data_IF_383390410413
#
_entry.id   IF_383390410413
#
_cell.length_a   1.000
_cell.length_b   1.000
_cell.length_c   1.000
_cell.angle_alpha   90.00
_cell.angle_beta   90.00
_cell.angle_gamma   90.00
#
_symmetry.space_group_name_H-M   'P 1'
#
loop_
_entity.id
_entity.type
_entity.pdbx_description
1 polymer ?
#
# COMPACT_ATOMS: atom_id res chain seq x y z
N UNK A 1 -28.94 -11.26 -17.26
CA UNK A 1 -27.86 -10.04 -17.91
C UNK A 1 -26.76 -9.57 -16.84
N UNK A 2 -25.63 -10.27 -15.77
CA UNK A 2 -25.20 -9.37 -14.29
C UNK A 2 -24.40 -10.61 -14.41
N UNK A 3 -23.29 -10.25 -15.20
CA UNK A 3 -21.56 -10.91 -14.55
C UNK A 3 -21.15 -9.32 -13.53
N UNK A 4 -21.38 -9.43 -12.57
CA UNK A 4 -20.58 -8.86 -11.41
C UNK A 4 -19.23 -9.34 -11.29
N UNK A 5 -17.91 -8.94 -11.72
CA UNK A 5 -17.14 -9.19 -11.64
C UNK A 5 -16.28 -8.39 -10.14
N UNK A 6 -16.10 -9.37 -9.59
CA UNK A 6 -15.39 -9.05 -7.72
C UNK A 6 -13.92 -8.83 -8.30
N UNK A 7 -13.22 -7.54 -8.68
CA UNK A 7 -11.73 -8.26 -8.47
C UNK A 7 -11.19 -7.59 -7.31
N UNK A 8 -10.51 -8.95 -6.70
CA UNK A 8 -9.83 -8.79 -5.84
C UNK A 8 -8.09 -7.91 -5.86
N UNK A 9 -8.04 -6.89 -5.35
CA UNK A 9 -6.88 -6.42 -5.07
C UNK A 9 -6.11 -7.17 -4.23
N UNK A 10 -5.35 -7.82 -4.26
CA UNK A 10 -4.52 -8.17 -3.15
C UNK A 10 -3.37 -7.36 -2.90
N UNK A 11 -3.18 -6.54 -1.91
CA UNK A 11 -2.17 -6.08 -1.64
C UNK A 11 -1.52 -7.19 -0.63
N UNK A 12 -0.58 -7.69 -0.70
CA UNK A 12 0.26 -8.56 0.35
C UNK A 12 1.38 -7.52 1.83
N UNK A 13 0.23 -7.45 2.84
CA UNK A 13 1.41 -7.59 3.66
C UNK A 13 1.82 -8.67 4.53
N UNK A 14 2.62 -8.99 4.18
CA UNK A 14 3.51 -10.15 4.52
C UNK A 14 3.28 -10.41 6.08
N UNK A 15 1.57 -11.32 6.52
CA UNK A 15 1.71 -11.35 7.83
C UNK A 15 2.21 -12.88 8.14
N UNK A 16 3.72 -13.33 8.88
CA UNK A 16 4.09 -14.42 9.03
C UNK A 16 3.18 -15.04 10.01
N UNK A 17 2.49 -15.84 9.80
CA UNK A 17 1.60 -16.90 10.38
C UNK A 17 2.54 -18.02 10.72
N UNK A 18 2.82 -18.02 12.04
CA UNK A 18 3.23 -19.68 12.64
C UNK A 18 2.31 -20.26 13.31
N UNK A 19 2.32 -21.72 12.98
CA UNK A 19 1.04 -22.39 13.45
C UNK A 19 1.32 -23.18 14.79
N UNK A 20 1.48 -22.54 15.73
CA UNK A 20 1.83 -22.64 17.15
C UNK A 20 0.69 -23.38 17.97
N UNK A 21 -0.25 -24.67 17.90
CA UNK A 21 -1.25 -24.37 18.53
C UNK A 21 0.02 -24.60 20.09
N UNK A 22 -0.97 -23.36 20.65
CA UNK A 22 -0.59 -23.16 22.13
C UNK A 22 -2.50 -23.43 22.89
N UNK A 23 -1.86 -24.02 23.89
CA UNK A 23 -3.61 -23.99 24.98
C UNK A 23 -4.03 -22.62 25.36
N UNK A 24 -4.86 -22.39 24.44
CA UNK A 24 -5.21 -20.92 24.97
C UNK A 24 -5.67 -21.43 26.87
N UNK A 25 -4.68 -20.40 27.39
CA UNK A 25 -5.02 -20.43 28.82
C UNK A 25 -6.01 -18.70 29.05
N UNK A 26 -7.19 -18.83 29.51
CA UNK A 26 -7.93 -17.73 29.67
C UNK A 26 -7.40 -16.84 31.47
N UNK A 27 -6.42 -16.48 31.13
CA UNK A 27 -5.44 -15.84 32.15
C UNK A 27 -4.73 -14.73 32.03
N UNK A 28 -5.01 -13.60 31.78
CA UNK A 28 -4.39 -12.62 30.98
C UNK A 28 -3.14 -12.28 31.43
N UNK A 29 -1.87 -12.35 31.70
CA UNK A 29 -0.68 -11.65 32.17
C UNK A 29 -0.57 -10.32 32.01
N UNK A 30 -0.97 -9.75 33.41
CA UNK A 30 -0.52 -8.26 33.49
C UNK A 30 0.95 -7.83 33.12
N UNK A 31 1.93 -8.58 32.65
CA UNK A 31 3.46 -8.19 32.87
C UNK A 31 3.94 -7.95 31.41
N UNK A 32 3.45 -7.46 29.88
CA UNK A 32 3.52 -7.20 28.93
C UNK A 32 4.31 -5.54 28.95
N UNK A 33 4.25 -5.38 29.91
CA UNK A 33 4.72 -3.87 30.21
C UNK A 33 6.24 -3.85 30.36
N UNK A 34 6.81 -4.75 30.63
CA UNK A 34 8.32 -4.75 31.29
C UNK A 34 9.07 -6.38 30.00
N UNK A 35 8.73 -7.03 29.33
CA UNK A 35 9.50 -7.85 28.83
C UNK A 35 10.55 -7.40 27.93
N UNK A 36 11.61 -7.64 28.93
CA UNK A 36 13.47 -7.60 28.46
C UNK A 36 13.50 -8.06 27.06
N UNK A 37 13.57 -6.83 25.55
CA UNK A 37 14.13 -7.95 24.00
C UNK A 37 14.61 -9.27 24.09
N UNK A 38 13.68 -10.03 23.51
CA UNK A 38 14.87 -11.04 23.35
C UNK A 38 16.02 -11.02 23.36
N UNK A 39 17.10 -11.46 23.51
CA UNK A 39 18.40 -11.42 23.06
C UNK A 39 18.43 -11.31 21.34
N UNK A 40 18.82 -10.58 20.62
CA UNK A 40 19.45 -10.48 19.46
C UNK A 40 20.12 -11.46 19.68
N UNK A 41 19.96 -12.59 18.18
CA UNK A 41 21.02 -13.20 17.82
C UNK A 41 21.65 -14.48 18.39
N UNK A 42 20.83 -15.32 18.46
CA UNK A 42 20.63 -16.70 17.76
C UNK A 42 19.51 -17.72 17.07
N UNK A 43 19.48 -17.01 15.76
CA UNK A 43 19.23 -17.98 14.59
C UNK A 43 20.11 -18.61 14.42
N UNK A 44 19.99 -20.19 14.73
CA UNK A 44 21.37 -21.17 14.48
C UNK A 44 20.39 -21.90 13.23
N UNK A 45 20.38 -21.58 11.64
CA UNK A 45 19.95 -22.24 10.81
C UNK A 45 20.72 -24.00 10.91
N UNK A 46 19.38 -24.87 10.45
CA UNK A 46 19.68 -26.28 10.69
C UNK A 46 18.92 -26.76 9.45
N UNK A 47 19.59 -27.88 8.09
CA UNK A 47 19.07 -28.11 6.84
C UNK A 47 17.60 -28.13 6.53
N UNK A 48 17.04 -27.19 5.98
CA UNK A 48 16.85 -27.37 4.64
C UNK A 48 17.66 -27.39 3.70
N UNK A 49 18.20 -29.05 3.33
CA UNK A 49 19.17 -29.24 2.08
C UNK A 49 19.27 -28.10 0.95
N UNK A 50 20.44 -27.32 1.76
CA UNK A 50 20.93 -26.35 0.68
C UNK A 50 21.90 -26.64 -0.66
N UNK A 51 22.38 -26.22 -1.31
CA UNK A 51 23.26 -25.77 -1.61
C UNK A 51 23.68 -24.35 -0.69
N UNK A 52 24.88 -24.61 0.10
CA UNK A 52 25.31 -24.40 0.88
C UNK A 52 25.63 -22.72 1.10
N UNK A 53 25.84 -22.35 -0.50
CA UNK A 53 26.01 -20.94 -0.89
C UNK A 53 24.93 -20.17 -1.41
N UNK A 54 24.92 -18.98 -1.03
CA UNK A 54 23.71 -17.79 -1.66
C UNK A 54 23.95 -17.78 -3.08
N UNK A 55 22.79 -17.92 -3.58
CA UNK A 55 23.03 -18.16 -5.13
C UNK A 55 23.79 -16.57 -5.39
N UNK A 56 25.02 -17.00 -6.34
CA UNK A 56 25.90 -16.39 -6.68
C UNK A 56 25.74 -14.71 -7.33
N UNK A 57 24.33 -14.59 -7.24
CA UNK A 57 23.68 -13.05 -7.54
C UNK A 57 22.85 -12.43 -6.34
N UNK A 58 22.86 -12.38 -5.03
CA UNK A 58 22.60 -12.49 -3.66
C UNK A 58 24.04 -11.83 -3.01
N UNK A 59 24.85 -12.99 -3.12
CA UNK A 59 26.18 -12.83 -1.92
C UNK A 59 25.43 -12.71 -0.88
N UNK A 60 26.72 -13.27 0.22
CA UNK A 60 26.32 -13.18 1.72
C UNK A 60 26.75 -11.84 2.45
N UNK A 61 26.19 -11.98 3.80
CA UNK A 61 25.14 -12.56 4.28
C UNK A 61 23.80 -13.11 3.70
N UNK A 62 23.46 -14.36 3.26
CA UNK A 62 22.04 -14.88 2.95
C UNK A 62 20.84 -13.70 3.82
N UNK A 63 20.55 -12.98 3.16
CA UNK A 63 18.67 -13.12 4.19
C UNK A 63 17.95 -13.63 5.17
N UNK A 64 17.76 -13.70 6.39
CA UNK A 64 17.09 -14.36 7.07
C UNK A 64 15.76 -15.21 6.40
N UNK A 65 16.02 -16.33 5.79
CA UNK A 65 15.37 -17.18 4.96
C UNK A 65 14.86 -18.39 6.34
N UNK A 66 13.20 -17.89 6.86
CA UNK A 66 12.22 -19.07 7.27
C UNK A 66 12.31 -20.57 6.36
N UNK A 67 12.35 -21.64 7.31
CA UNK A 67 12.41 -22.91 6.77
C UNK A 67 10.65 -22.91 6.86
N UNK A 68 9.89 -22.77 5.29
CA UNK A 68 8.68 -23.22 5.79
C UNK A 68 8.76 -24.72 5.19
N UNK A 69 8.08 -25.03 6.60
CA UNK A 69 7.46 -26.42 7.26
C UNK A 69 6.37 -26.86 6.65
N UNK A 70 5.57 -26.28 5.87
CA UNK A 70 4.21 -26.39 5.40
C UNK A 70 4.67 -27.32 3.69
N UNK A 71 3.65 -28.17 3.29
CA UNK A 71 3.74 -28.64 2.56
C UNK A 71 3.30 -28.19 1.21
N UNK A 72 4.06 -28.18 -0.33
CA UNK A 72 3.63 -27.41 -1.19
C UNK A 72 2.31 -27.96 -1.36
N UNK A 73 1.50 -27.30 -2.39
CA UNK A 73 0.44 -27.28 -2.86
C UNK A 73 0.54 -28.65 -3.87
N UNK A 74 -0.45 -29.60 -3.89
CA UNK A 74 -0.59 -30.53 -4.98
C UNK A 74 -1.95 -30.43 -5.74
N UNK A 75 -2.35 -30.99 -6.83
CA UNK A 75 -3.48 -30.73 -7.21
C UNK A 75 -4.64 -31.88 -7.07
N UNK A 76 -5.34 -31.14 -6.83
CA UNK A 76 -6.65 -32.07 -5.91
C UNK A 76 -6.45 -31.37 -4.36
N UNK A 77 -5.53 -30.61 -4.14
CA UNK A 77 -5.80 -29.92 -2.74
C UNK A 77 -7.19 -28.84 -2.37
N UNK A 78 -7.75 -29.33 -1.39
CA UNK A 78 -8.80 -28.32 -1.06
C UNK A 78 -8.54 -26.68 -0.85
N UNK A 79 -8.70 -26.02 -1.52
CA UNK A 79 -8.90 -24.88 -1.29
C UNK A 79 -9.32 -23.66 -0.78
N UNK A 80 -10.65 -24.67 -0.11
CA UNK A 80 -11.28 -23.34 0.32
C UNK A 80 -10.90 -23.56 2.07
N UNK A 81 -10.94 -22.17 3.14
CA UNK A 81 -10.63 -22.14 4.30
C UNK A 81 -11.95 -23.20 4.84
N UNK A 82 -11.21 -23.68 5.97
CA UNK A 82 -12.09 -24.59 7.26
C UNK A 82 -12.60 -23.69 8.10
N UNK A 83 -13.81 -23.62 8.61
CA UNK A 83 -14.32 -22.81 9.84
C UNK A 83 -13.33 -22.70 10.66
N UNK A 84 -12.28 -22.90 11.03
CA UNK A 84 -11.35 -23.53 11.76
C UNK A 84 -10.08 -22.40 11.71
N UNK A 85 -9.82 -22.29 10.12
CA UNK A 85 -8.89 -21.53 9.29
C UNK A 85 -9.27 -20.16 9.80
N UNK A 86 -11.04 -20.02 9.34
CA UNK A 86 -11.63 -18.69 9.16
C UNK A 86 -11.68 -18.13 10.34
N UNK A 87 -12.23 -18.85 11.47
CA UNK A 87 -11.62 -18.08 12.64
C UNK A 87 -10.39 -18.27 13.60
N UNK A 88 -9.49 -18.95 13.26
CA UNK A 88 -8.00 -18.01 13.50
C UNK A 88 -7.77 -16.88 12.54
N UNK A 89 -8.33 -16.70 11.76
CA UNK A 89 -7.79 -15.40 10.76
C UNK A 89 -8.86 -14.42 11.38
N UNK A 90 -9.94 -14.77 11.76
CA UNK A 90 -10.84 -13.81 12.14
C UNK A 90 -10.19 -13.42 13.60
N UNK A 91 -9.85 -14.16 14.47
CA UNK A 91 -8.99 -13.85 15.98
C UNK A 91 -7.35 -13.22 15.98
N UNK A 92 -6.55 -13.57 14.50
CA UNK A 92 -5.89 -12.37 14.88
C UNK A 92 -6.22 -11.02 13.93
N UNK A 93 -7.08 -11.11 13.19
CA UNK A 93 -7.45 -10.11 12.49
C UNK A 93 -8.16 -9.15 13.99
N UNK A 94 -8.57 -9.10 14.45
CA UNK A 94 -8.95 -8.42 16.27
C UNK A 94 -8.20 -8.30 16.61
N UNK A 95 -7.34 -9.30 17.33
CA UNK A 95 -5.95 -8.57 17.94
C UNK A 95 -5.53 -7.39 17.14
N UNK A 96 -5.23 -7.74 16.07
CA UNK A 96 -4.24 -6.81 15.59
C UNK A 96 -4.74 -5.30 15.43
N UNK A 97 -6.21 -5.66 14.65
CA UNK A 97 -7.21 -4.24 14.99
C UNK A 97 -6.76 -3.78 16.13
N UNK A 98 -7.22 -4.07 17.40
CA UNK A 98 -6.83 -3.69 18.65
C UNK A 98 -5.43 -3.08 19.28
N UNK A 99 -4.57 -3.65 19.03
CA UNK A 99 -3.06 -3.47 19.04
C UNK A 99 -2.82 -2.09 18.37
N UNK A 100 -3.73 -1.99 16.93
CA UNK A 100 -2.88 -0.40 16.27
C UNK A 100 -3.77 0.24 16.93
N UNK A 101 -4.88 0.45 17.75
CA UNK A 101 -5.29 0.99 18.39
C UNK A 101 -5.43 2.02 19.80
N UNK A 102 -4.12 0.85 20.33
CA UNK A 102 -3.55 1.36 21.45
C UNK A 102 -2.55 1.78 21.11
N UNK A 103 -1.95 1.23 20.09
CA UNK A 103 -0.02 1.84 19.73
C UNK A 103 -0.04 2.80 19.27
N UNK A 104 -0.70 3.17 18.15
CA UNK A 104 -1.01 4.01 17.27
C UNK A 104 -2.46 5.16 17.01
N UNK A 105 -3.01 5.23 18.09
CA UNK A 105 -4.66 6.02 17.88
C UNK A 105 -4.03 6.98 16.97
N UNK A 106 -5.35 8.03 16.49
CA UNK A 106 -5.50 8.96 15.97
C UNK A 106 -4.74 10.52 16.05
N UNK A 107 -4.63 10.30 17.66
CA UNK A 107 -3.83 11.60 18.30
C UNK A 107 -2.61 11.21 17.93
N UNK A 108 -1.83 10.24 17.69
CA UNK A 108 -0.30 10.10 17.72
C UNK A 108 0.42 10.39 16.24
N UNK A 109 0.45 11.69 16.39
CA UNK A 109 1.26 12.04 15.02
C UNK A 109 2.81 11.95 15.53
N UNK A 110 3.55 10.90 14.79
CA UNK A 110 4.40 10.22 15.05
C UNK A 110 5.69 11.50 14.80
N UNK A 111 6.13 11.31 15.70
CA UNK A 111 7.80 12.39 14.71
C UNK A 111 7.97 12.91 14.08
N UNK A 112 8.40 11.91 12.69
CA UNK A 112 8.11 12.21 11.20
C UNK A 112 7.28 12.59 10.88
N UNK A 113 5.83 13.28 11.60
CA UNK A 113 4.62 13.75 10.79
C UNK A 113 4.02 13.24 9.77
N UNK A 114 4.34 11.72 9.32
CA UNK A 114 4.20 11.11 8.17
C UNK A 114 2.71 10.88 7.97
N UNK A 115 1.86 11.68 6.81
CA UNK A 115 0.54 12.07 6.92
C UNK A 115 0.46 10.15 5.63
N UNK A 116 1.21 9.84 5.01
CA UNK A 116 1.05 9.06 3.81
C UNK A 116 0.27 8.02 3.98
N UNK A 117 -0.01 7.26 2.67
CA UNK A 117 -0.92 5.80 2.98
C UNK A 117 0.05 5.19 2.80
N UNK A 118 1.49 5.17 2.62
CA UNK A 118 2.59 4.05 2.50
C UNK A 118 2.70 3.57 4.31
N UNK A 119 3.26 4.25 4.87
CA UNK A 119 3.44 4.33 6.05
C UNK A 119 2.66 5.10 7.44
N UNK A 120 2.15 5.92 6.97
CA UNK A 120 1.61 7.26 7.76
C UNK A 120 -0.07 6.98 7.90
N UNK A 121 -0.08 8.04 8.76
CA UNK A 121 -2.03 8.42 8.99
C UNK A 121 -3.22 7.58 8.47
N UNK A 122 -2.93 8.00 6.70
CA UNK A 122 -3.67 7.77 5.64
C UNK A 122 -3.83 6.18 5.37
N UNK A 123 -2.87 5.95 5.11
CA UNK A 123 -2.64 4.26 5.48
C UNK A 123 -3.22 3.68 6.65
N UNK A 124 -3.15 3.78 7.73
CA UNK A 124 -3.88 3.74 8.97
C UNK A 124 -5.67 4.17 8.93
N UNK A 125 -6.16 4.88 7.83
CA UNK A 125 -6.82 5.42 7.96
C UNK A 125 -7.93 4.19 6.86
N UNK A 126 -6.89 4.03 5.99
CA UNK A 126 -7.49 3.11 4.99
C UNK A 126 -7.40 1.75 5.42
N UNK A 127 -6.85 1.36 6.10
CA UNK A 127 -7.02 -0.48 7.36
C UNK A 127 -8.17 -0.21 7.76
N UNK A 128 -8.97 0.69 8.49
CA UNK A 128 -10.42 0.97 9.13
C UNK A 128 -11.02 0.98 8.27
N UNK A 129 -11.07 1.76 6.92
CA UNK A 129 -11.58 1.83 6.07
C UNK A 129 -12.13 0.09 5.94
N UNK A 130 -11.13 -0.32 5.67
CA UNK A 130 -11.83 -1.95 4.41
C UNK A 130 -11.75 -2.74 5.74
N UNK A 131 -11.62 -2.55 7.23
CA UNK A 131 -12.20 -3.43 8.13
C UNK A 131 -13.58 -3.02 8.04
N UNK A 132 -14.01 -1.46 8.03
CA UNK A 132 -15.37 -1.34 8.31
C UNK A 132 -16.27 -1.95 7.30
N UNK A 133 -15.69 -2.23 5.96
CA UNK A 133 -16.23 -2.63 4.74
C UNK A 133 -16.73 -3.97 4.55
N UNK A 134 -15.76 -4.58 5.26
CA UNK A 134 -15.83 -6.34 6.14
C UNK A 134 -16.69 -6.14 6.85
N UNK A 135 -16.71 -5.62 7.49
CA UNK A 135 -17.33 -6.66 9.17
C UNK A 135 -18.71 -5.41 9.22
N UNK A 136 -18.89 -4.26 8.70
CA UNK A 136 -19.97 -3.24 8.60
C UNK A 136 -20.72 -2.64 10.11
N UNK A 137 -19.44 -2.38 10.65
CA UNK A 137 -19.13 -1.85 12.12
C UNK A 137 -19.15 -0.69 11.38
N UNK A 138 -19.64 0.64 11.98
CA UNK A 138 -19.11 2.13 12.01
C UNK A 138 -18.43 3.00 12.75
N UNK A 139 -17.93 1.43 14.20
CA UNK A 139 -16.75 2.29 14.69
C UNK A 139 -15.32 2.22 14.08
N UNK A 140 -15.42 1.64 13.00
CA UNK A 140 -14.51 1.39 12.17
C UNK A 140 -14.43 2.33 11.20
N UNK A 141 -15.37 2.70 10.46
CA UNK A 141 -15.18 4.04 10.01
C UNK A 141 -15.44 5.15 10.51
N UNK A 142 -15.71 5.44 12.20
CA UNK A 142 -15.38 6.40 12.83
C UNK A 142 -14.03 6.81 13.09
N UNK A 143 -13.16 5.37 13.34
CA UNK A 143 -11.83 5.34 13.47
C UNK A 143 -10.91 5.94 11.79
N UNK A 144 -11.44 5.61 11.23
CA UNK A 144 -11.31 5.78 9.59
C UNK A 144 -11.14 7.19 9.45
N UNK A 145 -12.67 8.09 9.68
CA UNK A 145 -12.12 9.42 9.62
C UNK A 145 -11.37 10.77 10.59
N UNK A 146 -11.01 9.31 11.86
CA UNK A 146 -10.21 10.08 12.46
C UNK A 146 -8.87 10.02 12.04
N UNK A 147 -8.50 9.69 11.59
CA UNK A 147 -6.83 8.78 11.21
C UNK A 147 -7.02 10.05 9.47
N UNK A 148 -7.95 9.82 9.15
CA UNK A 148 -7.97 10.70 7.97
C UNK A 148 -8.07 12.10 8.02
N UNK A 149 -8.77 12.53 8.80
CA UNK A 149 -8.83 14.34 9.29
C UNK A 149 -6.96 14.54 9.93
N UNK A 150 -6.50 13.60 11.07
CA UNK A 150 -5.86 13.77 11.29
C UNK A 150 -4.44 14.03 10.06
N UNK A 151 -4.45 13.43 9.23
CA UNK A 151 -3.45 13.03 8.09
C UNK A 151 -3.72 14.28 7.11
N UNK A 152 -4.96 14.94 7.20
CA UNK A 152 -5.20 16.05 6.62
C UNK A 152 -4.68 17.56 6.93
N UNK A 153 -4.81 17.36 8.29
CA UNK A 153 -4.15 18.32 9.10
C UNK A 153 -2.55 18.36 9.34
N UNK A 154 -2.03 17.50 8.95
CA UNK A 154 -0.63 17.29 8.92
C UNK A 154 0.15 17.45 7.72
N UNK A 155 -0.35 17.51 6.25
CA UNK A 155 0.01 17.38 4.85
C UNK A 155 0.58 18.91 4.94
N UNK A 156 1.54 18.45 4.46
CA UNK A 156 2.78 19.73 4.29
C UNK A 156 2.42 20.57 3.42
N UNK A 157 2.58 21.66 3.04
CA UNK A 157 2.20 22.72 2.26
C UNK A 157 2.73 22.30 1.02
N UNK A 158 4.02 21.85 0.61
CA UNK A 158 4.66 21.29 -0.72
C UNK A 158 3.95 20.07 -0.70
N UNK A 159 3.93 19.46 -2.31
CA UNK A 159 3.68 18.12 -2.86
C UNK A 159 5.02 18.06 -3.68
N UNK A 160 5.75 16.93 -2.96
CA UNK A 160 6.55 16.37 -3.13
C UNK A 160 6.37 15.16 -4.62
N UNK A 161 5.39 14.13 -3.89
CA UNK A 161 5.21 13.48 -4.71
C UNK A 161 3.54 13.41 -5.47
N UNK A 162 3.51 12.60 -6.57
CA UNK A 162 2.38 12.66 -7.24
C UNK A 162 1.21 11.61 -7.11
N UNK A 163 2.40 10.37 -6.31
CA UNK A 163 1.20 8.97 -6.15
C UNK A 163 0.66 8.38 -5.22
N UNK A 164 -0.19 7.69 -5.22
CA UNK A 164 -1.08 6.96 -3.95
C UNK A 164 -0.37 6.87 -2.76
N UNK A 165 0.58 6.41 -2.47
CA UNK A 165 1.26 5.88 -1.67
C UNK A 165 1.80 6.79 -0.64
N UNK A 166 2.81 8.07 -1.39
CA UNK A 166 3.42 9.23 -0.50
C UNK A 166 2.70 10.43 -0.58
N UNK A 167 1.79 10.59 -1.83
CA UNK A 167 1.28 11.70 -2.76
C UNK A 167 0.35 12.51 -2.00
N UNK A 168 -0.07 13.66 -1.41
CA UNK A 168 -1.50 13.83 -1.06
C UNK A 168 -2.93 13.56 -1.83
N UNK A 169 -2.79 13.37 -3.06
CA UNK A 169 -3.72 12.61 -3.53
C UNK A 169 -3.88 11.32 -3.25
N UNK A 170 -2.84 10.45 -2.83
CA UNK A 170 -3.55 9.40 -1.67
C UNK A 170 -4.64 9.58 -0.36
N UNK A 171 -3.79 10.61 0.31
CA UNK A 171 -5.17 11.35 1.21
C UNK A 171 -6.11 11.71 0.62
N UNK A 172 -5.91 12.56 -0.05
CA UNK A 172 -7.29 12.66 -1.03
C UNK A 172 -8.61 11.94 -1.35
N UNK A 173 -7.82 10.65 -1.68
CA UNK A 173 -8.33 9.66 -2.10
C UNK A 173 -8.89 9.06 -1.19
N UNK A 174 -8.49 9.01 0.01
CA UNK A 174 -9.32 8.12 1.13
C UNK A 174 -10.30 8.54 2.29
N UNK A 175 -9.54 9.98 1.84
CA UNK A 175 -10.63 10.97 2.65
C UNK A 175 -11.97 11.41 1.69
N UNK A 176 -11.99 11.33 0.24
CA UNK A 176 -12.98 11.25 -0.41
C UNK A 176 -14.12 9.96 -0.24
N UNK A 177 -13.44 8.69 -0.13
CA UNK A 177 -14.04 7.33 0.29
C UNK A 177 -14.82 7.53 1.02
N UNK A 178 -14.40 7.79 2.15
CA UNK A 178 -14.64 8.18 3.60
C UNK A 178 -15.73 9.33 3.93
N UNK A 179 -15.70 10.40 3.08
CA UNK A 179 -16.87 11.57 3.04
C UNK A 179 -17.83 10.73 2.17
N UNK A 180 -17.70 10.30 1.40
CA UNK A 180 -18.54 9.59 0.59
C UNK A 180 -19.88 8.64 1.56
N UNK A 181 -19.09 7.82 2.27
CA UNK A 181 -20.01 6.75 3.03
C UNK A 181 -20.10 7.49 4.43
N UNK A 182 -20.07 8.72 4.69
CA UNK A 182 -20.53 9.91 5.49
C UNK A 182 -21.66 10.94 4.84
N UNK A 183 -21.76 10.33 3.59
CA UNK A 183 -22.96 11.33 2.82
C UNK A 183 -22.26 12.69 2.42
N UNK A 184 -21.58 13.16 2.97
CA UNK A 184 -20.18 14.61 3.58
C UNK A 184 -20.25 14.53 1.35
N UNK A 185 -20.93 15.25 0.85
CA UNK A 185 -20.88 15.41 -1.16
C UNK A 185 -19.71 16.65 -1.17
N UNK A 186 -20.19 17.70 -0.24
CA UNK A 186 -19.24 18.66 -0.59
C UNK A 186 -17.68 18.58 -0.18
N UNK A 187 -17.08 17.29 0.94
CA UNK A 187 -16.20 16.65 1.14
C UNK A 187 -15.81 16.24 -0.03
N UNK A 188 -16.12 14.98 -0.66
CA UNK A 188 -16.43 14.06 -1.75
C UNK A 188 -15.74 14.97 -2.61
N UNK A 189 -16.40 16.17 -3.46
CA UNK A 189 -16.14 17.29 -4.59
C UNK A 189 -15.07 18.02 -4.42
N UNK A 190 -14.68 18.33 -2.78
CA UNK A 190 -13.21 19.35 -2.43
C UNK A 190 -12.53 18.39 -2.68
N UNK A 191 -11.88 16.80 -1.92
CA UNK A 191 -11.14 16.02 -2.75
C UNK A 191 -11.04 15.65 -4.59
N UNK A 192 -12.10 15.47 -4.80
CA UNK A 192 -12.12 15.13 -5.97
C UNK A 192 -11.19 15.98 -7.20
N UNK A 193 -12.04 17.60 -6.67
CA UNK A 193 -11.33 18.71 -7.51
C UNK A 193 -9.65 18.77 -7.21
N UNK A 194 -8.92 18.47 -5.56
CA UNK A 194 -7.66 18.40 -5.55
C UNK A 194 -7.02 17.52 -6.10
N UNK A 195 -7.40 16.06 -6.31
CA UNK A 195 -6.92 14.89 -7.44
C UNK A 195 -6.74 15.40 -8.84
N UNK A 196 -7.96 15.63 -9.50
CA UNK A 196 -8.30 16.63 -10.47
C UNK A 196 -6.93 17.39 -11.19
N UNK A 197 -7.20 18.25 -10.05
CA UNK A 197 -6.12 19.41 -10.67
C UNK A 197 -4.71 19.19 -10.45
N UNK A 198 -4.74 17.99 -9.62
CA UNK A 198 -3.00 17.07 -9.95
C UNK A 198 -2.83 16.66 -11.14
N UNK A 199 -3.48 16.22 -11.46
CA UNK A 199 -3.64 15.05 -12.83
C UNK A 199 -4.01 16.17 -13.91
N UNK A 200 -4.35 17.54 -13.98
CA UNK A 200 -4.49 18.39 -15.19
C UNK A 200 -3.08 19.03 -14.83
N UNK A 201 -2.28 19.04 -14.13
CA UNK A 201 -0.91 19.64 -13.71
C UNK A 201 -0.33 18.83 -14.26
N UNK A 202 -0.42 17.90 -14.00
CA UNK A 202 0.63 16.18 -14.69
C UNK A 202 0.85 16.59 -16.52
N UNK A 203 -0.68 16.84 -16.96
CA UNK A 203 -0.92 16.26 -17.88
C UNK A 203 -0.66 17.47 -19.08
N UNK A 204 -0.78 18.55 -18.50
CA UNK A 204 -0.06 19.97 -19.16
C UNK A 204 0.92 19.69 -18.86
N UNK A 205 1.99 19.34 -18.10
CA UNK A 205 3.51 19.43 -17.96
C UNK A 205 3.62 18.37 -19.03
N UNK A 206 3.28 17.15 -19.02
CA UNK A 206 3.51 16.29 -20.27
C UNK A 206 3.21 16.70 -21.75
N UNK A 207 1.87 17.52 -21.85
CA UNK A 207 1.43 18.09 -23.21
C UNK A 207 2.53 19.30 -23.90
N UNK A 208 2.68 20.17 -22.82
CA UNK A 208 3.61 21.43 -23.30
C UNK A 208 5.53 20.94 -23.12
N UNK A 209 5.98 19.61 -22.81
CA UNK A 209 7.04 19.38 -22.36
C UNK A 209 7.83 20.60 -21.19
N UNK A 210 6.96 20.97 -20.45
CA UNK A 210 7.31 21.76 -19.20
C UNK A 210 7.72 21.66 -18.15
N UNK A 211 8.55 20.13 -18.14
CA UNK A 211 8.61 18.99 -17.02
C UNK A 211 8.15 20.30 -15.60
N UNK A 212 8.95 20.69 -15.84
CA UNK A 212 9.39 21.66 -14.31
C UNK A 212 8.66 22.55 -13.83
N UNK A 213 7.64 22.95 -14.53
CA UNK A 213 6.07 23.89 -14.81
C UNK A 213 5.16 23.09 -13.18
N UNK A 214 5.62 22.32 -12.97
CA UNK A 214 4.95 21.06 -11.49
C UNK A 214 6.00 20.96 -10.37
N UNK A 215 5.36 21.17 -9.64
CA UNK A 215 6.26 20.40 -8.22
C UNK A 215 6.80 18.96 -8.55
N UNK A 216 6.51 17.99 -9.16
CA UNK A 216 6.35 16.70 -9.47
C UNK A 216 7.42 16.95 -9.93
N UNK A 217 8.87 15.47 -9.73
CA UNK A 217 9.47 14.91 -10.28
C UNK A 217 8.68 13.95 -11.04
N UNK A 218 8.62 14.41 -12.88
CA UNK A 218 8.04 13.54 -14.01
C UNK A 218 9.16 12.10 -14.61
N UNK A 219 10.13 12.46 -13.76
CA UNK A 219 11.25 11.06 -14.15
C UNK A 219 10.96 10.22 -13.02
N UNK A 220 10.27 10.28 -12.52
CA UNK A 220 9.68 9.70 -11.40
C UNK A 220 8.75 8.50 -11.93
N UNK A 221 8.60 7.21 -12.23
CA UNK A 221 7.79 6.63 -13.05
C UNK A 221 7.17 5.77 -11.78
N UNK A 222 7.63 5.23 -10.87
CA UNK A 222 7.78 4.09 -9.65
C UNK A 222 5.49 4.52 -8.81
N UNK A 223 5.35 3.32 -8.50
CA UNK A 223 4.49 3.20 -8.09
C UNK A 223 4.33 3.79 -6.53
N UNK A 224 5.39 3.71 -6.20
CA UNK A 224 5.35 4.32 -4.42
C UNK A 224 5.28 5.75 -4.35
N UNK A 225 6.35 6.63 -5.27
CA UNK A 225 5.96 7.96 -5.36
C UNK A 225 6.23 9.24 -6.52
N UNK A 226 5.80 7.99 -8.05
CA UNK A 226 6.15 8.24 -9.29
C UNK A 226 4.53 8.55 -9.79
N UNK A 227 4.15 8.68 -11.41
CA UNK A 227 3.27 8.95 -12.32
C UNK A 227 2.67 7.12 -11.99
N UNK A 228 3.62 6.54 -12.13
CA UNK A 228 2.14 5.29 -12.15
C UNK A 228 1.57 5.10 -10.51
N UNK A 229 1.73 5.91 -9.49
CA UNK A 229 0.62 5.54 -8.47
C UNK A 229 -0.18 6.73 -8.71
N UNK A 230 0.39 7.86 -9.28
CA UNK A 230 -1.14 8.48 -9.75
C UNK A 230 -2.02 8.02 -10.52
N UNK A 231 -1.33 6.95 -11.74
CA UNK A 231 -2.22 6.25 -12.43
C UNK A 231 -3.51 5.61 -11.69
N UNK A 232 -2.58 4.44 -10.44
CA UNK A 232 -3.63 3.97 -9.69
C UNK A 232 -4.58 4.41 -8.87
N UNK A 233 -4.00 5.69 -8.39
CA UNK A 233 -5.15 6.84 -7.93
C UNK A 233 -6.82 6.59 -8.73
N UNK A 234 -6.30 7.37 -9.93
CA UNK A 234 -7.07 7.18 -11.26
C UNK A 234 -8.14 6.09 -11.56
N UNK A 235 -7.59 4.70 -11.70
CA UNK A 235 -8.30 3.85 -11.83
C UNK A 235 -9.07 3.38 -10.40
N UNK A 236 -8.56 3.40 -9.70
CA UNK A 236 -9.15 3.56 -8.53
C UNK A 236 -10.07 4.07 -7.58
N UNK A 237 -10.20 5.61 -8.17
CA UNK A 237 -11.36 6.54 -7.93
C UNK A 237 -12.31 6.28 -9.04
N UNK A 238 -12.31 5.96 -10.11
CA UNK A 238 -12.94 5.66 -11.40
C UNK A 238 -13.50 4.34 -11.15
N UNK A 239 -13.43 3.70 -10.56
CA UNK A 239 -13.91 1.83 -10.42
C UNK A 239 -14.78 2.08 -8.40
N UNK A 240 -13.62 3.08 -7.53
CA UNK A 240 -14.58 2.80 -6.53
C UNK A 240 -16.45 3.71 -6.78
N UNK A 241 -15.90 4.79 -7.31
CA UNK A 241 -17.26 5.27 -7.29
C UNK A 241 -17.99 5.48 -8.67
N UNK A 242 -18.16 4.24 -9.74
CA UNK A 242 -18.45 3.59 -10.32
C UNK A 242 -18.84 5.10 -11.93
N UNK A 243 -18.06 5.81 -11.52
CA UNK A 243 -17.83 7.38 -12.11
C UNK A 243 -16.19 7.75 -12.37
N UNK A 244 -16.75 8.85 -14.08
CA UNK A 244 -15.47 8.98 -14.27
C UNK A 244 -14.83 10.25 -14.32
N UNK A 245 -14.19 10.27 -12.39
CA UNK A 245 -13.71 11.18 -11.77
C UNK A 245 -12.46 11.73 -12.33
N UNK A 246 -11.68 10.91 -13.17
CA UNK A 246 -10.71 11.09 -13.65
C UNK A 246 -10.96 11.27 -14.86
N UNK A 247 -10.77 12.14 -15.74
CA UNK A 247 -11.20 11.43 -17.53
C UNK A 247 -9.55 10.69 -17.91
N UNK A 248 -10.59 9.66 -18.52
CA UNK A 248 -9.78 8.58 -19.20
C UNK A 248 -8.32 8.80 -20.45
N UNK A 249 -8.80 10.04 -20.90
CA UNK A 249 -7.65 10.86 -21.95
C UNK A 249 -6.68 11.04 -20.85
N UNK A 250 -6.82 11.78 -19.96
CA UNK A 250 -5.74 12.04 -19.03
C UNK A 250 -5.08 10.80 -18.50
N UNK A 251 -5.39 10.11 -18.32
CA UNK A 251 -4.84 8.85 -17.82
C UNK A 251 -3.97 8.15 -18.75
N UNK A 252 -4.62 8.23 -20.15
CA UNK A 252 -4.30 7.12 -21.09
C UNK A 252 -2.46 7.98 -21.66
N UNK A 253 -3.15 9.46 -21.82
CA UNK A 253 -1.84 10.38 -21.61
C UNK A 253 -0.51 10.07 -20.72
N UNK A 254 -0.68 9.92 -19.50
CA UNK A 254 0.19 9.44 -18.42
C UNK A 254 0.84 8.22 -18.56
N UNK A 255 -0.43 7.56 -18.86
CA UNK A 255 0.37 5.98 -19.22
C UNK A 255 1.10 5.79 -20.64
N UNK A 256 0.75 6.59 -21.57
CA UNK A 256 1.70 6.38 -22.70
C UNK A 256 3.33 7.31 -22.19
N UNK A 257 3.18 8.56 -21.36
CA UNK A 257 4.55 9.09 -21.48
C UNK A 257 5.43 8.10 -20.56
N UNK A 258 4.61 7.11 -19.31
CA UNK A 258 5.25 6.84 -18.30
C UNK A 258 6.08 5.38 -19.64
N UNK A 259 5.10 4.61 -20.47
CA UNK A 259 5.86 3.74 -21.53
C UNK A 259 6.76 4.27 -22.54
N UNK A 260 6.62 5.20 -22.75
CA UNK A 260 7.72 6.13 -23.74
C UNK A 260 9.04 6.36 -23.16
N UNK A 261 8.79 6.36 -21.57
CA UNK A 261 10.01 6.65 -20.69
C UNK A 261 10.42 5.57 -20.51
N UNK A 262 9.53 4.76 -20.57
CA UNK A 262 10.38 3.43 -20.31
C UNK A 262 11.14 2.58 -21.14
N UNK A 263 10.74 2.80 -22.62
CA UNK A 263 11.39 2.58 -23.55
C UNK A 263 12.58 3.13 -23.65
N UNK A 264 12.88 4.78 -23.36
CA UNK A 264 14.16 5.49 -23.78
C UNK A 264 14.99 5.09 -23.02
N UNK A 265 14.65 4.63 -21.34
CA UNK A 265 15.80 4.07 -20.62
C UNK A 265 16.08 2.69 -21.44
N UNK A 266 15.15 1.75 -21.24
CA UNK A 266 15.68 1.00 -21.82
C UNK A 266 16.64 0.69 -22.97
N UNK A 267 15.84 1.45 -24.15
CA UNK A 267 17.23 1.83 -25.03
C UNK A 267 18.27 2.31 -24.70
N UNK A 268 18.48 3.54 -23.50
CA UNK A 268 19.81 3.88 -23.49
C UNK A 268 21.10 2.74 -22.61
N UNK A 269 19.91 1.81 -21.95
CA UNK A 269 21.17 0.79 -21.30
C UNK A 269 20.94 -0.50 -22.09
N UNK A 270 20.96 -0.25 -23.85
CA UNK A 270 20.82 -1.38 -24.46
C UNK A 270 20.39 -2.54 -24.43
N UNK A 271 18.60 -2.19 -24.17
CA UNK A 271 17.85 -3.31 -24.12
C UNK A 271 16.39 -2.76 -24.80
N UNK A 272 15.81 -4.38 -24.89
CA UNK A 272 14.66 -4.37 -26.34
C UNK A 272 13.57 -3.88 -25.48
N UNK A 273 13.55 -3.98 -23.92
CA UNK A 273 12.29 -3.85 -22.92
C UNK A 273 12.22 -2.99 -21.87
N UNK A 274 11.40 -2.51 -21.67
CA UNK A 274 10.75 -1.66 -20.58
C UNK A 274 11.65 -1.55 -19.50
N UNK A 275 12.79 -0.42 -19.00
CA UNK A 275 12.88 -0.30 -17.97
C UNK A 275 12.77 1.13 -17.07
N UNK A 276 12.78 0.79 -16.14
CA UNK A 276 12.38 2.38 -14.71
C UNK A 276 13.65 2.02 -14.02
N UNK A 277 14.18 3.46 -13.33
CA UNK A 277 15.07 4.09 -12.54
C UNK A 277 14.41 3.81 -11.00
N UNK A 278 15.18 3.25 -10.12
CA UNK A 278 14.60 2.97 -9.25
C UNK A 278 14.72 4.34 -8.36
N UNK A 279 13.84 5.06 -7.81
CA UNK A 279 14.40 6.56 -7.08
C UNK A 279 14.79 6.77 -5.70
N UNK A 280 14.85 5.23 -4.93
CA UNK A 280 15.43 4.74 -3.57
C UNK A 280 17.69 3.98 -4.48
N UNK A 281 17.50 3.29 -5.39
CA UNK A 281 18.75 3.07 -5.79
C UNK A 281 19.45 3.63 -7.00
N UNK A 282 20.29 4.41 -7.01
CA UNK A 282 20.85 4.75 -8.30
C UNK A 282 21.49 4.03 -8.72
N UNK A 283 21.70 3.64 -10.19
CA UNK A 283 21.58 2.60 -10.95
C UNK A 283 21.06 1.32 -10.53
N UNK A 284 20.29 1.11 -10.16
CA UNK A 284 19.04 -0.26 -9.86
C UNK A 284 18.03 0.31 -11.15
N UNK A 285 17.66 -0.90 -12.00
CA UNK A 285 16.61 -0.39 -12.96
C UNK A 285 15.48 -1.67 -12.79
N UNK A 286 14.53 -1.51 -12.67
CA UNK A 286 13.33 -2.34 -12.51
C UNK A 286 12.37 -2.76 -13.64
N UNK A 287 12.64 -4.27 -14.14
CA UNK A 287 11.89 -4.56 -15.45
C UNK A 287 10.59 -4.55 -15.47
N UNK A 288 10.01 -3.74 -15.88
CA UNK A 288 8.23 -3.68 -16.01
C UNK A 288 7.99 -3.33 -14.40
N UNK A 289 6.56 -2.47 -14.27
CA UNK A 289 5.83 -1.87 -13.84
C UNK A 289 4.60 -2.46 -13.34
#
# INVERSE_FOLDING_TARGET
MAMSKCVFICLSFGLVLGSESYPISNTEPADLVNATPAPQDQCMPTNASMPIECPAHVGPPCPYCYTNYESDYTTGSNLNFTDTELATIELHMSRWIEYWQHRYPPTLVEPSGDYSVFTGLAGRAQLFLRVYLYTNNDTYLQLSKQYITTALQTLPQKQEYSSYFYGHVGVWTVASMISYLYNDSDGVMTYWKNIQNTFAEVNTAIETKEYNSTPFDLSVDALDQGLSGLLYTGMLLNEWFAEQVIDPNVLKNITYFIISSGVATGQALGHDWLMYQTPNVPGCYDWGM
#
